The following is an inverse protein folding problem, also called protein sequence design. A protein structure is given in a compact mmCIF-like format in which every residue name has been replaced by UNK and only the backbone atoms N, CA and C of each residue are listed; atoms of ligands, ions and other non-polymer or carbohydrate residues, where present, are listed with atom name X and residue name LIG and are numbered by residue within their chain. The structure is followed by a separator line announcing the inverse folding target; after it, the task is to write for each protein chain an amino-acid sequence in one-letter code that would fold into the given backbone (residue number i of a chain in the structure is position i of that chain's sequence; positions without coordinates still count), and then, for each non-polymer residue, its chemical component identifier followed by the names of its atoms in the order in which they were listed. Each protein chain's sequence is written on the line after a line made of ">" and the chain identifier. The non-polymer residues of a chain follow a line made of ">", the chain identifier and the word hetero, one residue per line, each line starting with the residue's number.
data_IF_008080672894
#
_entry.id   IF_008080672894
#
_cell.length_a   1.000
_cell.length_b   1.000
_cell.length_c   1.000
_cell.angle_alpha   90.00
_cell.angle_beta   90.00
_cell.angle_gamma   90.00
#
_symmetry.space_group_name_H-M   'P 1'
#
loop_
_entity.id
_entity.type
_entity.pdbx_description
1 polymer ?
#
# COMPACT_ATOMS: atom_id res chain seq x y z
N UNK A 1 -24.18 -6.86 21.70
CA UNK A 1 -23.11 -7.50 22.96
C UNK A 1 -22.14 -7.06 21.90
N UNK A 2 -20.45 -6.75 22.21
CA UNK A 2 -19.45 -6.96 21.42
C UNK A 2 -18.93 -8.52 21.07
N UNK A 3 -18.47 -8.74 20.03
CA UNK A 3 -18.01 -9.61 19.42
C UNK A 3 -16.62 -9.64 19.62
N UNK A 4 -16.37 -11.01 19.56
CA UNK A 4 -14.92 -11.36 19.60
C UNK A 4 -14.19 -10.37 18.01
N UNK A 5 -14.64 -10.88 17.27
CA UNK A 5 -14.11 -10.49 15.92
C UNK A 5 -14.17 -8.53 16.06
N UNK A 6 -15.08 -8.01 16.38
CA UNK A 6 -15.15 -6.26 16.98
C UNK A 6 -14.18 -6.06 17.70
N UNK A 7 -13.78 -6.80 18.80
CA UNK A 7 -12.54 -6.95 19.97
C UNK A 7 -11.35 -6.97 18.96
N UNK A 8 -11.30 -7.96 18.25
CA UNK A 8 -10.24 -8.06 17.02
C UNK A 8 -9.63 -6.85 16.06
N UNK A 9 -10.73 -6.56 14.95
CA UNK A 9 -10.86 -5.30 14.43
C UNK A 9 -10.27 -3.83 15.46
N UNK A 10 -11.07 -3.65 16.56
CA UNK A 10 -10.48 -2.39 17.38
C UNK A 10 -8.88 -3.17 17.70
N UNK A 11 -8.64 -3.87 18.33
CA UNK A 11 -6.95 -4.23 18.49
C UNK A 11 -6.16 -3.73 17.46
N UNK A 12 -6.88 -4.38 16.93
CA UNK A 12 -5.74 -4.70 15.23
C UNK A 12 -5.66 -3.42 14.68
N UNK A 13 -6.70 -2.54 14.99
CA UNK A 13 -5.97 -0.89 14.75
C UNK A 13 -5.46 -0.01 15.64
N UNK A 14 -4.70 -0.43 16.82
CA UNK A 14 -3.65 -0.45 17.96
C UNK A 14 -2.59 -0.90 17.62
N UNK A 15 -2.40 -1.34 16.69
CA UNK A 15 -1.21 -2.44 16.16
C UNK A 15 -0.22 -0.72 15.78
N UNK A 16 -0.78 -0.21 14.33
CA UNK A 16 0.45 0.89 14.52
C UNK A 16 1.03 1.83 15.40
N UNK A 17 0.25 1.99 16.75
CA UNK A 17 0.39 2.67 18.07
C UNK A 17 1.05 1.77 18.78
N UNK A 18 0.73 0.59 18.89
CA UNK A 18 1.81 -0.27 20.02
C UNK A 18 3.54 -0.39 18.86
N UNK A 19 3.70 -0.70 17.48
CA UNK A 19 4.53 -0.10 17.29
C UNK A 19 5.39 0.88 17.66
N UNK A 20 4.75 2.50 17.10
CA UNK A 20 5.46 3.74 17.40
C UNK A 20 5.85 3.91 18.71
N UNK A 21 4.73 2.78 20.25
CA UNK A 21 5.36 2.77 21.16
C UNK A 21 6.76 1.91 21.22
N UNK A 22 6.47 1.11 21.17
CA UNK A 22 7.62 0.03 20.65
C UNK A 22 9.18 0.48 20.30
N UNK A 23 9.52 1.47 19.47
CA UNK A 23 10.46 1.94 18.42
C UNK A 23 10.43 3.68 18.62
N UNK A 24 9.76 4.00 18.81
CA UNK A 24 9.52 5.78 18.68
C UNK A 24 9.77 6.21 20.14
N UNK A 25 8.33 6.38 21.09
CA UNK A 25 8.32 6.96 22.03
C UNK A 25 7.71 6.04 23.17
N UNK A 26 8.46 5.67 24.29
CA UNK A 26 7.92 4.64 25.59
C UNK A 26 7.62 6.30 26.57
N UNK A 27 6.21 6.74 26.17
CA UNK A 27 6.56 8.07 26.93
C UNK A 27 5.15 7.51 27.98
N UNK A 28 4.67 6.71 27.58
CA UNK A 28 3.18 5.92 28.63
C UNK A 28 3.63 4.34 28.54
N UNK A 29 3.02 4.17 29.48
CA UNK A 29 2.72 2.37 29.34
C UNK A 29 1.89 1.68 28.03
N UNK A 30 1.79 1.34 27.32
CA UNK A 30 0.93 0.70 25.97
C UNK A 30 0.07 -0.46 27.03
N UNK A 31 0.37 -0.89 27.82
CA UNK A 31 -0.37 -2.31 28.58
C UNK A 31 -0.55 -1.92 30.16
N UNK A 32 -1.90 -2.00 30.18
CA UNK A 32 -3.21 -2.85 29.68
C UNK A 32 -3.67 -1.95 28.87
N UNK A 33 -3.80 -2.93 27.55
CA UNK A 33 -4.26 -1.90 26.84
C UNK A 33 -6.08 -2.43 26.72
N UNK A 34 -6.78 -1.52 26.75
CA UNK A 34 -8.20 -1.51 27.12
C UNK A 34 -9.06 -0.87 26.30
N UNK A 35 -9.98 -2.03 26.19
CA UNK A 35 -11.04 -1.76 24.95
C UNK A 35 -12.21 -2.12 25.62
N UNK A 36 -13.42 -1.03 25.61
CA UNK A 36 -14.62 -0.91 26.00
C UNK A 36 -15.56 -1.87 25.40
N UNK A 37 -16.25 -2.16 26.09
CA UNK A 37 -17.58 -2.82 25.32
C UNK A 37 -18.64 -2.09 25.12
N UNK A 38 -19.40 -2.00 24.24
CA UNK A 38 -20.17 -1.33 23.90
C UNK A 38 -21.29 -0.83 24.96
N UNK A 39 -22.17 0.62 24.83
CA UNK A 39 -22.86 1.76 26.10
C UNK A 39 -24.28 0.64 25.93
N UNK A 40 -24.64 0.64 25.34
CA UNK A 40 -26.12 -0.59 25.47
C UNK A 40 -25.78 -2.06 24.76
N UNK A 41 -26.19 -2.28 26.50
CA UNK A 41 -26.14 -4.06 26.50
C UNK A 41 -27.57 -3.77 26.44
N UNK A 42 -28.33 -4.08 25.71
CA UNK A 42 -29.47 -4.53 24.99
C UNK A 42 -29.63 -6.02 24.83
N UNK A 43 -30.18 -6.53 25.38
CA UNK A 43 -30.38 -8.23 25.23
C UNK A 43 -31.59 -8.58 24.91
N UNK A 44 -32.69 -9.07 23.73
CA UNK A 44 -34.02 -9.64 24.31
C UNK A 44 -34.35 -10.44 25.02
N UNK A 45 -33.19 -11.21 25.34
CA UNK A 45 -33.28 -12.83 26.83
C UNK A 45 -32.28 -13.17 27.27
N UNK A 46 -32.48 -13.25 28.36
CA UNK A 46 -31.30 -14.30 29.13
C UNK A 46 -30.53 -15.06 28.34
N UNK A 47 -31.23 -15.69 27.30
CA UNK A 47 -30.44 -16.79 26.32
C UNK A 47 -29.17 -16.10 25.67
N UNK A 48 -29.56 -15.16 24.84
CA UNK A 48 -28.75 -14.04 24.19
C UNK A 48 -27.20 -13.61 24.89
N UNK A 49 -27.97 -13.05 26.31
CA UNK A 49 -27.27 -12.56 27.49
C UNK A 49 -25.67 -13.47 27.40
N UNK A 50 -26.16 -14.93 27.43
CA UNK A 50 -25.34 -16.33 27.96
C UNK A 50 -24.52 -16.26 26.62
N UNK A 51 -25.29 -16.55 25.72
CA UNK A 51 -24.61 -16.43 24.32
C UNK A 51 -23.59 -15.87 24.39
N UNK A 52 -24.01 -14.28 24.18
CA UNK A 52 -22.82 -13.42 24.48
C UNK A 52 -21.48 -13.32 25.09
N UNK A 53 -22.01 -13.60 26.57
CA UNK A 53 -20.83 -13.99 27.36
C UNK A 53 -19.97 -15.28 26.76
N UNK A 54 -20.84 -16.17 26.09
CA UNK A 54 -19.65 -17.24 26.01
C UNK A 54 -19.25 -17.46 24.99
N UNK A 55 -19.68 -16.78 23.78
CA UNK A 55 -18.88 -16.04 22.87
C UNK A 55 -17.63 -15.31 23.34
N UNK A 56 -17.55 -14.28 24.01
CA UNK A 56 -16.76 -13.35 24.61
C UNK A 56 -15.49 -14.92 25.35
N UNK A 57 -16.35 -15.24 26.04
CA UNK A 57 -15.17 -16.64 27.24
C UNK A 57 -14.39 -17.30 26.35
N UNK A 58 -15.43 -17.68 24.94
CA UNK A 58 -14.30 -18.47 23.67
C UNK A 58 -13.15 -17.55 23.37
N UNK A 59 -13.29 -16.72 22.98
CA UNK A 59 -11.48 -15.96 22.21
C UNK A 59 -10.76 -15.42 23.78
N UNK A 60 -11.25 -15.73 25.08
CA UNK A 60 -10.69 -15.05 26.38
C UNK A 60 -8.98 -15.60 26.44
N UNK A 61 -8.56 -14.84 27.53
CA UNK A 61 -7.11 -15.70 27.98
C UNK A 61 -7.49 -17.16 28.75
N UNK A 62 -8.17 -16.84 29.48
CA UNK A 62 -8.99 -17.83 30.75
C UNK A 62 -8.96 -19.54 30.01
N UNK A 63 -9.95 -19.15 28.72
CA UNK A 63 -10.07 -20.26 27.72
C UNK A 63 -8.74 -20.75 26.85
N UNK A 64 -8.07 -19.96 26.24
CA UNK A 64 -6.92 -19.84 25.24
C UNK A 64 -5.03 -20.15 25.53
N UNK A 65 -5.43 -19.60 26.94
CA UNK A 65 -4.13 -19.50 27.07
C UNK A 65 -3.41 -17.78 26.94
N UNK A 66 -3.81 -17.32 25.85
CA UNK A 66 -3.68 -15.89 25.54
C UNK A 66 -4.91 -15.15 24.91
N UNK A 67 -4.92 -13.86 24.89
CA UNK A 67 -5.80 -13.15 24.31
C UNK A 67 -6.56 -11.99 25.54
N UNK A 68 -7.49 -11.67 25.66
CA UNK A 68 -8.11 -10.72 26.37
C UNK A 68 -8.48 -11.17 28.19
N UNK A 69 -8.33 -10.70 28.92
CA UNK A 69 -9.44 -10.99 30.31
C UNK A 69 -10.60 -9.76 30.10
N UNK A 70 -11.71 -10.52 30.40
CA UNK A 70 -13.00 -9.96 30.65
C UNK A 70 -13.40 -9.31 32.15
N UNK A 71 -13.88 -7.96 31.92
CA UNK A 71 -13.97 -7.29 33.58
C UNK A 71 -15.62 -7.67 33.39
N UNK A 72 -16.58 -7.42 34.12
CA UNK A 72 -18.01 -7.81 34.57
C UNK A 72 -18.63 -6.60 35.80
N UNK A 73 -19.32 -5.88 35.45
CA UNK A 73 -19.98 -5.32 36.02
C UNK A 73 -21.58 -5.28 36.24
N UNK A 74 -22.36 -5.58 37.58
CA UNK A 74 -23.32 -5.82 37.77
C UNK A 74 -24.53 -4.18 37.31
N UNK A 75 -25.45 -4.95 36.36
CA UNK A 75 -26.36 -3.98 36.30
C UNK A 75 -27.54 -4.37 35.97
N UNK A 76 -28.52 -3.33 36.46
CA UNK A 76 -29.88 -3.29 36.78
C UNK A 76 -30.78 -3.29 35.59
N UNK A 77 -31.20 -4.42 34.89
CA UNK A 77 -32.00 -4.37 33.82
C UNK A 77 -33.50 -4.47 34.07
N UNK A 78 -34.28 -3.41 33.32
CA UNK A 78 -35.78 -3.49 33.71
C UNK A 78 -36.75 -4.50 33.70
N UNK A 79 -36.01 -5.78 33.18
CA UNK A 79 -36.89 -6.98 32.44
C UNK A 79 -36.05 -7.90 33.24
N UNK A 80 -34.76 -8.07 33.27
CA UNK A 80 -34.09 -9.19 33.72
C UNK A 80 -33.79 -9.26 35.41
N UNK A 81 -34.09 -7.84 36.24
CA UNK A 81 -33.36 -7.53 37.33
C UNK A 81 -31.46 -7.14 37.06
N UNK A 82 -31.01 -7.18 38.05
CA UNK A 82 -28.91 -7.44 38.86
C UNK A 82 -28.77 -8.59 37.56
N UNK A 83 -28.09 -7.98 36.51
CA UNK A 83 -27.45 -9.11 35.90
C UNK A 83 -26.01 -8.65 35.55
N UNK A 84 -25.19 -9.53 35.77
CA UNK A 84 -23.24 -9.42 35.50
C UNK A 84 -23.30 -9.51 34.11
N UNK A 85 -22.69 -8.29 33.67
CA UNK A 85 -22.68 -8.36 31.68
C UNK A 85 -21.27 -7.66 31.88
N UNK A 86 -20.44 -7.74 30.67
CA UNK A 86 -19.17 -7.51 30.38
C UNK A 86 -18.99 -6.16 30.13
N UNK A 87 -17.98 -5.27 30.83
CA UNK A 87 -17.62 -3.48 30.57
C UNK A 87 -16.88 -2.86 30.12
N UNK A 88 -16.00 -4.57 29.86
CA UNK A 88 -14.61 -4.01 28.69
C UNK A 88 -13.50 -5.47 28.68
N UNK A 89 -12.99 -5.58 28.20
CA UNK A 89 -12.07 -6.35 27.64
C UNK A 89 -10.29 -5.62 28.05
N UNK A 90 -9.57 -6.43 28.55
CA UNK A 90 -8.32 -5.94 28.72
C UNK A 90 -7.46 -6.79 28.37
N UNK A 91 -6.23 -6.38 27.33
CA UNK A 91 -4.90 -7.38 27.37
C UNK A 91 -3.53 -6.73 27.99
N UNK A 92 -3.43 -7.39 28.84
CA UNK A 92 -2.32 -7.46 29.77
C UNK A 92 -0.83 -7.69 29.65
N UNK A 93 -0.40 -8.36 28.55
CA UNK A 93 0.38 -8.48 27.87
C UNK A 93 0.51 -7.92 26.62
N UNK A 94 1.98 -8.21 26.05
CA UNK A 94 2.35 -7.80 24.26
C UNK A 94 2.06 -9.49 23.76
N UNK A 95 2.37 -10.39 24.17
CA UNK A 95 1.70 -11.54 23.51
C UNK A 95 0.60 -11.99 23.69
N UNK A 96 -0.45 -11.56 24.59
CA UNK A 96 -2.13 -11.38 24.70
C UNK A 96 -2.32 -10.81 23.61
N UNK A 97 -1.86 -9.49 23.48
CA UNK A 97 -2.39 -8.87 22.29
C UNK A 97 -1.69 -9.31 21.00
N UNK A 98 -0.49 -9.20 20.97
CA UNK A 98 0.00 -10.08 19.87
C UNK A 98 -0.84 -11.34 19.12
N UNK A 99 -0.95 -12.27 20.02
CA UNK A 99 -0.87 -13.58 19.35
C UNK A 99 -2.55 -13.35 19.00
N UNK A 100 -3.55 -12.69 19.83
CA UNK A 100 -4.69 -12.77 19.55
C UNK A 100 -5.32 -11.78 18.40
N UNK A 101 -4.64 -10.89 17.81
CA UNK A 101 -4.83 -10.16 16.07
C UNK A 101 -3.65 -11.08 15.40
N UNK A 102 -3.08 -11.74 15.55
CA UNK A 102 -2.63 -12.71 14.72
C UNK A 102 -1.12 -11.73 14.36
N UNK A 103 -0.53 -11.17 15.00
CA UNK A 103 0.63 -10.13 14.50
C UNK A 103 2.17 -10.26 15.23
N UNK A 104 2.29 -11.54 15.74
CA UNK A 104 3.30 -12.54 16.35
C UNK A 104 4.28 -12.61 15.77
N UNK A 105 4.30 -12.88 14.45
CA UNK A 105 5.36 -13.24 13.22
C UNK A 105 6.09 -12.33 12.88
N UNK A 106 4.81 -11.29 11.98
CA UNK A 106 4.78 -9.98 11.96
C UNK A 106 5.64 -9.11 12.27
N UNK A 107 5.65 -8.86 13.79
CA UNK A 107 6.00 -8.37 14.68
C UNK A 107 7.89 -8.77 14.53
N UNK A 108 7.60 -10.20 15.01
CA UNK A 108 9.35 -10.63 14.95
C UNK A 108 10.00 -10.25 13.72
N UNK A 109 9.73 -10.46 12.87
CA UNK A 109 9.77 -10.56 11.01
C UNK A 109 10.32 -8.51 11.29
N UNK A 110 9.75 -7.64 11.70
CA UNK A 110 10.12 -6.46 11.90
C UNK A 110 10.83 -5.55 12.04
N UNK A 111 10.71 -6.97 13.63
CA UNK A 111 12.09 -6.14 14.46
C UNK A 111 13.48 -6.06 13.78
N UNK A 112 13.61 -7.66 13.54
CA UNK A 112 14.95 -8.16 12.77
C UNK A 112 15.47 -6.67 11.68
N UNK A 113 14.02 -6.63 10.81
CA UNK A 113 14.75 -5.73 9.87
C UNK A 113 14.47 -4.31 10.70
N UNK A 114 14.01 -3.91 11.33
CA UNK A 114 14.54 -2.06 12.09
C UNK A 114 15.85 -2.55 12.78
N UNK A 115 16.18 -3.39 13.16
CA UNK A 115 16.97 -3.48 14.10
C UNK A 115 18.24 -3.74 12.77
N UNK A 116 18.72 -4.44 11.68
CA UNK A 116 19.17 -4.07 10.65
C UNK A 116 19.03 -2.91 10.01
N UNK A 117 18.40 -2.22 10.07
CA UNK A 117 18.10 -0.63 9.45
C UNK A 117 18.85 0.27 9.64
N UNK A 118 17.82 0.39 11.07
CA UNK A 118 18.75 1.40 12.38
C UNK A 118 19.90 1.46 12.48
N UNK A 119 20.81 0.41 12.82
CA UNK A 119 21.89 0.71 12.55
C UNK A 119 23.36 1.54 11.23
N UNK A 120 22.46 1.43 10.17
CA UNK A 120 22.71 2.11 9.18
C UNK A 120 22.33 3.37 8.46
N UNK A 121 20.59 3.41 8.46
CA UNK A 121 20.31 4.53 8.77
C UNK A 121 19.04 5.10 10.17
N UNK A 122 19.76 5.46 10.84
CA UNK A 122 18.69 5.51 11.98
C UNK A 122 17.72 6.57 11.92
N UNK A 123 17.58 7.60 10.56
CA UNK A 123 16.87 8.28 10.22
C UNK A 123 15.41 7.82 9.61
N UNK A 124 15.48 6.14 9.20
CA UNK A 124 14.66 5.81 8.29
C UNK A 124 13.71 5.42 9.52
N UNK A 125 13.84 5.28 10.85
CA UNK A 125 13.60 4.50 11.83
C UNK A 125 11.76 4.75 11.81
N UNK A 126 11.14 6.12 11.87
CA UNK A 126 9.96 6.55 11.38
C UNK A 126 9.17 5.99 10.44
N UNK A 127 10.27 6.02 9.28
CA UNK A 127 9.48 6.03 8.27
C UNK A 127 9.24 4.06 8.39
N UNK A 128 10.08 3.53 8.75
CA UNK A 128 9.68 1.95 9.07
C UNK A 128 8.65 1.47 9.55
N UNK A 129 8.34 2.63 10.80
CA UNK A 129 7.39 2.10 11.85
C UNK A 129 5.88 2.75 10.96
N UNK A 130 5.88 3.72 10.76
CA UNK A 130 4.77 4.06 9.30
C UNK A 130 4.59 3.34 8.33
N UNK A 131 5.77 2.22 8.02
CA UNK A 131 5.27 1.64 6.86
C UNK A 131 5.26 0.07 6.88
N UNK A 132 5.40 -0.35 8.46
CA UNK A 132 5.57 -1.33 8.84
C UNK A 132 5.26 -2.72 7.87
N UNK A 133 3.81 -2.64 7.47
CA UNK A 133 3.17 -3.53 6.10
C UNK A 133 3.96 -3.59 5.41
N UNK A 134 4.30 -2.46 4.75
CA UNK A 134 5.75 -3.21 3.63
C UNK A 134 6.84 -3.47 3.51
N UNK A 135 7.07 -3.03 5.23
CA UNK A 135 8.99 -3.41 5.65
C UNK A 135 8.52 -5.42 5.67
N UNK A 136 7.71 -5.35 6.24
CA UNK A 136 7.06 -7.27 6.25
C UNK A 136 7.12 -7.99 4.84
N UNK A 137 6.10 -7.28 4.00
CA UNK A 137 6.14 -7.44 2.97
C UNK A 137 7.22 -7.66 1.95
N UNK A 138 8.19 -7.18 2.33
CA UNK A 138 9.46 -6.60 1.38
C UNK A 138 10.99 -7.71 2.40
N UNK A 139 10.37 -8.21 3.23
CA UNK A 139 11.31 -8.76 3.95
C UNK A 139 12.49 -9.87 3.60
N UNK A 140 12.18 -10.32 2.91
CA UNK A 140 13.46 -11.88 1.98
C UNK A 140 14.21 -10.71 0.59
N UNK A 141 13.33 -9.67 0.40
CA UNK A 141 14.20 -8.55 -0.42
C UNK A 141 14.72 -7.13 0.45
N UNK A 142 15.04 -7.44 1.53
CA UNK A 142 15.52 -6.46 2.10
C UNK A 142 16.90 -6.23 2.12
N UNK A 143 17.54 -6.94 1.73
CA UNK A 143 18.77 -6.35 1.40
C UNK A 143 19.20 -6.04 -0.36
N UNK A 144 18.09 -6.42 -1.28
CA UNK A 144 18.55 -5.45 -2.12
C UNK A 144 17.83 -3.84 -2.00
N UNK A 145 16.84 -3.76 -1.06
CA UNK A 145 16.25 -2.52 -0.28
C UNK A 145 17.70 -1.53 -0.35
N UNK A 146 18.06 -2.22 0.77
CA UNK A 146 19.57 -2.03 1.40
C UNK A 146 20.21 -0.88 0.28
N UNK A 147 20.91 -2.40 -0.53
CA UNK A 147 21.80 -1.44 -1.42
C UNK A 147 21.08 -0.33 -2.73
N UNK A 148 19.59 -0.30 -2.78
CA UNK A 148 19.30 0.79 -3.73
C UNK A 148 19.48 2.06 -2.85
N UNK A 149 18.87 1.34 -1.43
CA UNK A 149 19.45 3.18 -0.31
C UNK A 149 20.91 3.45 -0.29
N UNK A 150 21.41 2.41 -0.03
CA UNK A 150 23.17 3.00 -0.35
C UNK A 150 23.40 3.76 -1.52
N UNK A 151 23.25 2.90 -2.47
CA UNK A 151 23.33 3.56 -3.27
C UNK A 151 22.58 4.89 -3.68
N UNK A 152 21.68 5.64 -3.43
CA UNK A 152 21.33 7.10 -3.22
C UNK A 152 22.12 7.61 -2.57
N UNK A 153 22.01 7.31 -0.72
CA UNK A 153 22.65 8.06 -0.35
C UNK A 153 23.89 8.90 -0.75
N UNK A 154 24.60 7.76 -1.72
CA UNK A 154 26.25 8.31 -2.29
C UNK A 154 25.69 9.02 -3.22
N UNK A 155 24.51 8.91 -4.07
CA UNK A 155 24.42 9.35 -5.09
C UNK A 155 23.04 9.93 -5.23
N UNK A 156 22.66 11.02 -4.78
CA UNK A 156 21.34 11.91 -4.19
C UNK A 156 21.03 12.27 -5.68
N UNK A 157 21.65 12.88 -6.82
CA UNK A 157 21.19 12.73 -8.24
C UNK A 157 22.22 12.27 -9.43
N UNK A 158 21.41 10.97 -9.44
CA UNK A 158 22.27 10.21 -10.18
C UNK A 158 22.15 10.57 -12.36
N UNK A 159 20.93 11.04 -12.40
CA UNK A 159 20.69 11.49 -13.66
C UNK A 159 21.24 10.69 -15.05
N UNK A 160 21.25 9.05 -14.52
CA UNK A 160 20.86 8.53 -15.23
C UNK A 160 19.82 7.71 -15.44
N UNK A 161 19.58 6.23 -16.22
CA UNK A 161 18.59 5.88 -16.40
C UNK A 161 18.85 4.66 -15.68
N UNK A 162 17.63 3.97 -14.58
CA UNK A 162 17.58 2.78 -13.86
C UNK A 162 18.62 1.80 -14.14
N UNK A 163 18.53 1.01 -15.80
CA UNK A 163 19.75 0.11 -16.04
C UNK A 163 20.95 0.27 -15.85
N UNK A 164 21.64 1.62 -16.33
CA UNK A 164 22.35 2.11 -16.13
C UNK A 164 23.19 2.51 -14.22
N UNK A 165 22.47 2.38 -13.64
CA UNK A 165 22.92 1.94 -12.08
C UNK A 165 23.81 1.03 -11.72
N UNK A 166 24.77 0.87 -11.69
CA UNK A 166 25.61 -0.12 -11.17
C UNK A 166 25.53 -0.25 -9.55
N UNK A 167 23.97 -0.49 -9.01
CA UNK A 167 23.71 -1.19 -7.78
C UNK A 167 23.58 -2.58 -7.34
N UNK A 168 24.24 -3.38 -8.30
CA UNK A 168 23.56 -4.81 -8.16
C UNK A 168 22.35 -5.47 -7.77
N UNK A 169 21.31 -5.00 -7.71
CA UNK A 169 19.76 -4.93 -8.38
C UNK A 169 19.70 -5.23 -9.43
N UNK A 170 18.86 -5.80 -9.86
CA UNK A 170 18.08 -6.38 -11.15
C UNK A 170 16.90 -5.11 -11.27
N UNK A 171 17.19 -4.11 -12.43
CA UNK A 171 16.27 -2.84 -13.08
C UNK A 171 14.80 -3.06 -12.60
N UNK A 172 14.56 -4.39 -12.82
CA UNK A 172 12.74 -4.43 -12.55
C UNK A 172 12.35 -4.90 -11.50
N UNK A 173 13.40 -4.94 -10.25
CA UNK A 173 12.87 -5.09 -8.69
C UNK A 173 13.14 -3.28 -8.43
N UNK A 174 13.87 -2.54 -8.73
CA UNK A 174 13.21 -1.54 -8.47
C UNK A 174 12.30 -0.93 -9.09
N UNK A 175 11.51 -1.25 -10.51
CA UNK A 175 9.86 -0.87 -11.24
C UNK A 175 9.28 -1.62 -10.02
N UNK A 176 9.43 -2.47 -9.46
CA UNK A 176 8.17 -3.10 -8.50
C UNK A 176 8.22 -2.85 -7.69
N UNK A 177 9.08 -2.41 -6.47
CA UNK A 177 9.49 -2.04 -5.52
C UNK A 177 9.23 -0.59 -5.03
N UNK A 178 8.62 0.01 -6.06
CA UNK A 178 8.57 1.47 -5.47
C UNK A 178 7.73 2.24 -4.78
N UNK A 179 6.63 1.08 -3.95
CA UNK A 179 5.67 1.79 -3.19
C UNK A 179 6.47 1.42 -2.07
N UNK A 180 7.74 1.02 -1.54
CA UNK A 180 8.61 0.46 -0.42
C UNK A 180 9.81 1.87 0.18
N UNK A 181 10.09 1.44 -1.96
CA UNK A 181 11.09 2.74 -2.07
C UNK A 181 11.30 3.77 -1.67
N UNK A 182 10.11 4.84 -2.44
CA UNK A 182 9.71 5.80 -2.37
C UNK A 182 9.63 6.95 -0.42
N UNK A 183 8.67 6.11 0.17
CA UNK A 183 9.13 6.15 1.24
C UNK A 183 10.90 6.62 2.07
N UNK A 184 11.32 5.60 1.89
CA UNK A 184 12.90 5.47 2.07
C UNK A 184 13.61 6.48 1.24
N UNK A 185 13.55 6.32 0.66
CA UNK A 185 14.11 7.57 -0.27
C UNK A 185 13.81 8.78 -0.31
N UNK A 186 12.59 9.10 0.10
CA UNK A 186 12.27 10.45 0.18
C UNK A 186 12.64 10.69 1.73
N UNK A 187 13.34 10.38 2.76
CA UNK A 187 14.37 10.38 3.56
C UNK A 187 16.11 10.59 3.15
N UNK A 188 16.27 9.37 2.49
CA UNK A 188 18.05 9.54 2.15
C UNK A 188 18.18 10.63 1.59
N UNK A 189 17.34 10.96 0.11
CA UNK A 189 17.84 12.07 -0.77
C UNK A 189 17.24 13.15 -0.32
N UNK A 190 16.40 13.19 0.94
CA UNK A 190 15.82 14.21 1.81
C UNK A 190 15.56 15.61 0.25
N UNK A 191 16.72 16.83 0.73
CA UNK A 191 16.63 18.53 0.06
C UNK A 191 16.30 18.18 -1.74
N UNK A 192 17.09 16.89 -1.93
CA UNK A 192 17.89 16.87 -3.31
C UNK A 192 16.48 16.11 -3.95
N UNK A 193 15.83 15.53 -3.53
CA UNK A 193 14.12 15.15 -3.94
C UNK A 193 13.63 16.09 -4.83
N UNK A 194 13.52 15.72 -6.20
CA UNK A 194 12.31 16.70 -7.02
C UNK A 194 11.16 16.29 -6.81
N UNK A 195 10.44 17.25 -5.87
CA UNK A 195 9.09 17.28 -5.74
C UNK A 195 7.77 17.54 -6.54
N UNK A 196 8.71 18.12 -7.89
CA UNK A 196 7.90 18.69 -9.13
C UNK A 196 7.60 17.68 -10.06
N UNK A 197 8.46 16.53 -9.59
CA UNK A 197 8.19 15.31 -10.72
C UNK A 197 7.38 14.13 -9.84
N UNK A 198 6.16 14.39 -11.48
CA UNK A 198 4.67 13.32 -11.29
C UNK A 198 5.70 11.80 -10.97
N UNK A 199 6.64 11.65 -11.61
CA UNK A 199 6.90 10.22 -11.45
C UNK A 199 7.83 9.74 -10.64
N UNK A 200 8.55 8.54 -10.19
CA UNK A 200 8.98 7.73 -9.31
C UNK A 200 10.42 8.20 -9.35
N UNK A 201 10.86 8.04 -11.25
CA UNK A 201 11.81 8.00 -11.56
C UNK A 201 12.64 9.54 -11.63
N UNK A 202 11.44 10.48 -11.92
CA UNK A 202 11.80 12.34 -12.04
C UNK A 202 12.10 12.56 -10.65
N UNK A 203 11.49 11.82 -9.87
CA UNK A 203 11.30 12.44 -8.18
C UNK A 203 12.98 12.05 -7.44
N UNK A 204 12.99 10.81 -8.09
CA UNK A 204 14.71 10.75 -7.58
C UNK A 204 15.92 10.97 -8.54
N UNK A 205 15.64 11.93 -9.85
CA UNK A 205 16.66 12.63 -10.75
C UNK A 205 17.17 11.19 -11.24
N UNK A 206 16.50 10.49 -11.88
CA UNK A 206 17.07 9.79 -12.63
C UNK A 206 15.73 9.63 -14.04
N UNK A 207 16.52 9.20 -15.45
CA UNK A 207 16.42 9.71 -16.39
C UNK A 207 14.94 8.68 -16.93
N UNK A 208 14.44 9.01 -17.28
CA UNK A 208 13.72 8.66 -17.82
C UNK A 208 13.00 8.52 -19.76
N UNK A 209 12.75 7.48 -20.28
CA UNK A 209 12.57 7.44 -21.12
C UNK A 209 11.67 8.47 -22.48
N UNK A 210 11.83 8.94 -23.26
CA UNK A 210 10.97 9.90 -24.03
C UNK A 210 9.78 9.32 -24.42
N UNK A 211 8.26 9.70 -23.54
CA UNK A 211 7.24 9.33 -23.15
C UNK A 211 6.75 8.98 -25.26
N UNK A 212 6.44 7.45 -25.62
CA UNK A 212 5.91 7.32 -26.57
C UNK A 212 4.01 7.38 -27.08
N UNK A 213 3.83 7.87 -28.17
CA UNK A 213 2.50 7.50 -28.53
C UNK A 213 2.32 6.23 -29.88
N UNK A 214 1.23 5.78 -29.49
CA UNK A 214 1.14 4.67 -30.33
C UNK A 214 -0.13 4.63 -31.22
N UNK A 215 -0.68 5.07 -32.84
CA UNK A 215 -1.76 5.73 -33.13
C UNK A 215 -1.81 4.63 -34.68
N UNK A 216 -2.81 5.08 -34.67
CA UNK A 216 -3.35 4.31 -36.56
C UNK A 216 -3.88 5.68 -37.53
N UNK A 217 -4.08 5.35 -38.61
CA UNK A 217 -4.34 5.86 -39.82
C UNK A 217 -5.42 5.14 -40.39
N UNK A 218 -6.94 5.39 -40.59
CA UNK A 218 -7.57 4.65 -40.97
C UNK A 218 -7.30 4.69 -42.88
N UNK A 219 -6.90 5.95 -43.11
CA UNK A 219 -7.11 6.21 -44.51
C UNK A 219 -5.88 5.37 -45.05
N UNK A 220 -6.29 4.68 -46.29
CA UNK A 220 -5.06 4.02 -46.95
C UNK A 220 -4.26 5.11 -47.72
N UNK A 221 -4.49 6.08 -48.23
CA UNK A 221 -4.25 7.15 -49.05
C UNK A 221 -2.63 7.76 -48.24
N UNK A 222 -3.50 8.05 -46.91
CA UNK A 222 -2.80 8.98 -45.96
C UNK A 222 -1.72 7.93 -45.21
N UNK A 223 -2.30 6.52 -45.34
CA UNK A 223 -1.17 5.57 -44.55
C UNK A 223 0.58 5.66 -45.85
N UNK A 224 -0.28 5.54 -47.04
CA UNK A 224 0.92 5.43 -47.85
C UNK A 224 1.82 7.02 -47.97
N UNK A 225 1.11 8.04 -48.25
CA UNK A 225 2.08 9.36 -48.15
C UNK A 225 2.45 9.46 -47.09
N UNK A 226 1.95 9.59 -45.38
CA UNK A 226 2.80 9.62 -44.72
C UNK A 226 3.68 8.83 -43.52
N UNK A 227 3.02 7.41 -44.02
CA UNK A 227 3.66 6.49 -42.61
C UNK A 227 4.05 5.18 -44.00
N UNK A 228 4.64 5.66 -44.95
CA UNK A 228 4.93 4.41 -46.55
C UNK A 228 4.19 3.35 -45.61
N UNK A 229 2.67 3.21 -45.55
CA UNK A 229 1.49 1.74 -45.64
C UNK A 229 1.54 1.23 -44.17
N UNK A 230 2.57 1.70 -43.31
CA UNK A 230 2.08 1.34 -42.02
C UNK A 230 0.91 1.58 -41.45
N UNK A 231 0.29 0.80 -40.89
CA UNK A 231 -1.31 1.52 -40.27
C UNK A 231 -1.35 1.55 -39.04
N UNK A 232 -0.24 1.14 -38.54
CA UNK A 232 0.54 1.08 -36.83
C UNK A 232 1.51 1.57 -36.73
N UNK A 233 1.09 2.82 -35.99
CA UNK A 233 3.06 3.26 -35.56
C UNK A 233 3.21 3.82 -34.00
N UNK A 234 4.31 3.45 -33.36
CA UNK A 234 4.63 4.16 -32.67
C UNK A 234 5.99 5.01 -32.51
N UNK A 235 6.11 6.36 -31.79
CA UNK A 235 6.80 7.13 -31.82
C UNK A 235 7.18 8.38 -30.64
N UNK A 236 8.06 8.83 -30.37
CA UNK A 236 8.55 9.47 -29.73
C UNK A 236 7.22 10.73 -29.59
N UNK A 237 6.40 11.48 -28.34
CA UNK A 237 5.95 12.26 -28.14
C UNK A 237 6.60 13.56 -29.00
N UNK A 238 7.61 13.89 -28.44
CA UNK A 238 8.32 15.48 -29.51
C UNK A 238 8.05 14.86 -30.75
N UNK A 239 8.03 13.41 -31.40
CA UNK A 239 8.17 13.49 -33.02
C UNK A 239 6.67 13.30 -33.44
N UNK A 240 5.41 12.91 -32.67
CA UNK A 240 4.75 13.00 -33.01
C UNK A 240 3.56 14.52 -33.02
N UNK A 241 4.11 15.12 -31.88
CA UNK A 241 3.63 16.69 -32.09
C UNK A 241 4.34 17.46 -33.18
N UNK A 242 5.18 17.25 -34.25
CA UNK A 242 5.86 17.19 -35.31
C UNK A 242 4.99 17.15 -36.69
N UNK A 243 4.44 15.80 -36.44
CA UNK A 243 3.06 15.08 -37.64
C UNK A 243 1.97 16.37 -38.15
N UNK A 244 1.78 16.44 -38.92
CA UNK A 244 1.29 17.80 -40.02
C UNK A 244 0.20 16.49 -40.81
N UNK A 245 -0.69 15.40 -40.40
CA UNK A 245 -0.86 14.70 -41.20
C UNK A 245 -2.67 15.10 -41.08
N UNK A 246 -3.54 15.29 -42.63
CA UNK A 246 -4.11 16.34 -42.65
C UNK A 246 -5.63 15.54 -42.33
N UNK A 247 -5.77 14.84 -41.30
CA UNK A 247 -7.03 14.16 -40.66
C UNK A 247 -7.84 15.32 -40.08
N UNK A 248 -9.47 14.43 -40.59
CA UNK A 248 -10.85 15.11 -39.72
C UNK A 248 -11.25 14.99 -38.55
N UNK A 249 -10.87 13.64 -38.31
CA UNK A 249 -11.51 12.85 -37.06
C UNK A 249 -10.07 12.70 -36.44
N UNK A 250 -10.22 12.61 -34.79
CA UNK A 250 -9.33 12.20 -34.05
C UNK A 250 -9.85 10.98 -33.23
N UNK A 251 -9.66 9.73 -32.76
CA UNK A 251 -10.72 8.70 -31.62
C UNK A 251 -9.47 8.77 -30.94
N UNK A 252 -9.62 9.11 -29.59
CA UNK A 252 -8.62 8.49 -28.76
C UNK A 252 -9.06 7.30 -28.02
N UNK A 253 -8.75 6.38 -27.84
CA UNK A 253 -9.22 5.17 -27.13
C UNK A 253 -8.17 4.68 -25.93
N UNK A 254 -8.47 4.25 -24.77
CA UNK A 254 -8.29 4.09 -23.26
C UNK A 254 -7.31 3.22 -23.72
N UNK A 255 -8.11 1.41 -24.39
CA UNK A 255 -7.58 0.27 -24.38
C UNK A 255 -7.23 -0.14 -25.58
N UNK A 256 -5.73 -0.34 -25.17
CA UNK A 256 -4.88 -0.77 -26.65
C UNK A 256 -5.34 -1.41 -27.32
N UNK A 257 -6.43 -2.61 -26.97
CA UNK A 257 -7.31 -3.72 -28.06
C UNK A 257 -8.28 -2.82 -28.73
N UNK A 258 -8.91 -1.56 -28.48
CA UNK A 258 -9.51 -0.97 -28.80
C UNK A 258 -9.32 -0.83 -30.10
N UNK A 259 -8.01 0.41 -29.96
CA UNK A 259 -7.00 0.56 -31.00
C UNK A 259 -7.67 -0.32 -32.41
N UNK A 260 -7.43 -1.66 -32.33
CA UNK A 260 -7.30 -2.10 -33.67
C UNK A 260 -8.68 -2.67 -33.91
N UNK A 261 -9.99 -3.15 -33.01
CA UNK A 261 -11.12 -2.66 -33.61
C UNK A 261 -12.22 -1.96 -33.55
N UNK A 262 -11.17 -0.49 -33.78
CA UNK A 262 -12.29 0.78 -34.50
C UNK A 262 -12.15 0.89 -35.42
N UNK A 263 -10.95 0.00 -36.19
CA UNK A 263 -10.77 0.17 -37.97
C UNK A 263 -12.05 -1.01 -37.99
N UNK A 264 -12.31 -2.25 -37.48
CA UNK A 264 -12.92 -3.46 -37.67
C UNK A 264 -14.41 -2.59 -37.26
N UNK A 265 -15.04 -2.24 -36.52
CA UNK A 265 -16.02 -1.51 -36.17
C UNK A 265 -17.19 -0.34 -37.24
N UNK A 266 -15.67 0.66 -37.92
CA UNK A 266 -16.06 1.22 -38.12
C UNK A 266 -15.15 1.22 -39.65
N UNK A 267 -15.47 0.61 -40.76
CA UNK A 267 -14.44 0.42 -41.74
C UNK A 267 -14.91 1.74 -42.58
N UNK A 268 -15.68 2.23 -42.09
CA UNK A 268 -15.92 3.83 -43.42
C UNK A 268 -15.44 4.92 -42.97
N UNK A 269 -14.76 4.69 -41.91
CA UNK A 269 -14.15 6.39 -41.63
C UNK A 269 -12.90 6.46 -42.09
N UNK A 270 -12.97 7.23 -42.88
CA UNK A 270 -11.73 7.85 -43.60
C UNK A 270 -11.48 9.04 -43.01
N UNK A 271 -10.05 9.68 -43.33
CA UNK A 271 -9.30 10.83 -42.92
C UNK A 271 -9.20 10.66 -41.02
N UNK A 272 -9.32 9.97 -40.20
CA UNK A 272 -9.31 9.40 -39.18
C UNK A 272 -7.89 8.83 -38.57
N UNK A 273 -7.81 9.65 -37.46
CA UNK A 273 -6.05 9.13 -37.15
C UNK A 273 -6.90 8.16 -35.47
N UNK A 274 -6.89 7.11 -35.33
CA UNK A 274 -6.67 6.51 -33.59
C UNK A 274 -5.80 6.65 -32.93
N UNK A 275 -5.45 7.46 -31.75
CA UNK A 275 -4.47 7.29 -30.94
C UNK A 275 -4.70 6.48 -29.54
N UNK A 276 -3.61 5.54 -28.62
CA UNK A 276 -4.01 5.06 -27.91
C UNK A 276 -3.63 6.05 -26.79
N UNK A 277 -4.71 6.68 -25.90
CA UNK A 277 -4.32 7.10 -24.87
C UNK A 277 -3.75 6.95 -23.40
N UNK A 278 -3.06 5.81 -23.55
CA UNK A 278 -2.45 5.12 -22.81
C UNK A 278 -3.46 4.52 -21.02
N UNK A 279 -4.08 5.10 -21.09
CA UNK A 279 -5.23 4.51 -19.89
C UNK A 279 -5.16 5.88 -18.81
N UNK A 280 -4.75 7.45 -19.07
CA UNK A 280 -4.50 8.45 -18.07
C UNK A 280 -6.04 8.64 -18.06
#
# INVERSE_FOLDING_TARGET
>A
MVTPEEIRRKALAKYPSFLKYEFISKEEDFFPLVIRCDKSIDFASLKELEQGITCLYSSSKEKNGYGYEVEYVERNTKLFGKQSVPSKVSFITESDFLKFIGMDENTDTFRKVIEMTVLEFPELKETLVKHHYLVVKYFDEWEQIMKVCRFFRLNPKPGKFVRELNIGVHTKFVEESKDILRPLLDVIVGEDVNTEAKTFFGRFNLKEGDPEVAFRITDSELCMRYMSGFTYNKVFVCEFARFNIPVRNVIIVENKHNMTKVIELIPEMKNTLVVWGCGY
#
